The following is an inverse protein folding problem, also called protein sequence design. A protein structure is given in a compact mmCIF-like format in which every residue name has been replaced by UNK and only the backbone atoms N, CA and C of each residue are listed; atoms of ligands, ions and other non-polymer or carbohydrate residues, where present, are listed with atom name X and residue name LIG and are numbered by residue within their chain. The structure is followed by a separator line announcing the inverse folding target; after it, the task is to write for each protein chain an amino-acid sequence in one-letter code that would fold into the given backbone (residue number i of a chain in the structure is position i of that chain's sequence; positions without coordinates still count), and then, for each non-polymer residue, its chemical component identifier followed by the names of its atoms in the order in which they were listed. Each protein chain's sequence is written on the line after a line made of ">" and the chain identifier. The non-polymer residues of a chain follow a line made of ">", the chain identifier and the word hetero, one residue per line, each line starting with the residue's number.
data_IF_775641300947
#
_entry.id   IF_775641300947
#
_cell.length_a   1.000
_cell.length_b   1.000
_cell.length_c   1.000
_cell.angle_alpha   90.00
_cell.angle_beta   90.00
_cell.angle_gamma   90.00
#
_symmetry.space_group_name_H-M   'P 1'
#
loop_
_entity.id
_entity.type
_entity.pdbx_description
1 polymer ?
#
# COMPACT_ATOMS: atom_id res chain seq x y z
N UNK A 1 -19.90 19.99 -57.38
CA UNK A 1 -18.91 20.45 -56.42
C UNK A 1 -19.18 20.66 -54.90
N UNK A 2 -20.19 21.75 -54.96
CA UNK A 2 -20.68 22.11 -54.00
C UNK A 2 -20.98 21.19 -52.31
N UNK A 3 -21.59 19.87 -53.20
CA UNK A 3 -22.61 18.72 -52.53
C UNK A 3 -21.01 18.07 -51.90
N UNK A 4 -20.15 17.88 -52.66
CA UNK A 4 -18.97 17.14 -52.30
C UNK A 4 -18.21 17.67 -51.27
N UNK A 5 -17.68 18.85 -51.11
CA UNK A 5 -17.25 19.42 -50.15
C UNK A 5 -18.39 19.43 -48.79
N UNK A 6 -19.74 19.53 -49.01
CA UNK A 6 -20.33 19.85 -47.90
C UNK A 6 -20.36 17.95 -47.04
N UNK A 7 -20.45 17.34 -47.99
CA UNK A 7 -20.17 15.83 -47.66
C UNK A 7 -18.84 15.30 -46.83
N UNK A 8 -18.11 16.27 -47.24
CA UNK A 8 -16.66 15.70 -46.77
C UNK A 8 -16.39 16.95 -45.53
N UNK A 9 -17.07 17.84 -44.95
CA UNK A 9 -17.04 18.23 -44.02
C UNK A 9 -17.95 17.84 -43.21
N UNK A 10 -18.73 17.27 -43.38
CA UNK A 10 -19.85 16.82 -42.74
C UNK A 10 -19.05 15.24 -42.12
N UNK A 11 -18.43 14.91 -42.65
CA UNK A 11 -17.74 13.20 -42.08
C UNK A 11 -16.43 13.86 -41.21
N UNK A 12 -15.38 15.12 -41.51
CA UNK A 12 -14.58 15.41 -40.85
C UNK A 12 -15.11 15.83 -39.20
N UNK A 13 -16.43 16.36 -39.40
CA UNK A 13 -16.93 16.93 -38.39
C UNK A 13 -17.23 15.79 -37.21
N UNK A 14 -18.33 14.90 -37.63
CA UNK A 14 -18.42 13.76 -37.19
C UNK A 14 -16.99 12.55 -37.08
N UNK A 15 -15.99 12.45 -37.26
CA UNK A 15 -15.05 12.16 -37.02
C UNK A 15 -14.41 13.09 -35.51
N UNK A 16 -14.28 13.98 -35.91
CA UNK A 16 -13.79 14.92 -34.51
C UNK A 16 -14.71 14.63 -33.14
N UNK A 17 -16.18 14.60 -33.24
CA UNK A 17 -16.82 14.54 -32.28
C UNK A 17 -16.46 12.91 -31.79
N UNK A 18 -16.83 11.83 -32.92
CA UNK A 18 -16.37 10.86 -32.37
C UNK A 18 -15.12 10.72 -31.48
N UNK A 19 -14.33 11.12 -31.82
CA UNK A 19 -12.50 10.98 -31.38
C UNK A 19 -12.63 11.91 -29.70
N UNK A 20 -13.70 13.20 -29.46
CA UNK A 20 -14.05 14.03 -28.55
C UNK A 20 -14.75 12.94 -27.76
N UNK A 21 -16.12 12.35 -28.04
CA UNK A 21 -16.64 11.39 -26.81
C UNK A 21 -15.92 10.29 -26.57
N UNK A 22 -15.12 10.06 -27.21
CA UNK A 22 -14.01 8.69 -27.07
C UNK A 22 -12.69 8.60 -26.09
N UNK A 23 -12.28 9.95 -26.04
CA UNK A 23 -11.34 10.69 -25.12
C UNK A 23 -11.87 11.22 -23.59
N UNK A 24 -13.31 11.50 -23.72
CA UNK A 24 -14.09 11.57 -22.73
C UNK A 24 -14.29 10.20 -21.86
N UNK A 25 -14.53 9.18 -22.57
CA UNK A 25 -14.86 7.72 -21.92
C UNK A 25 -13.74 7.28 -21.40
N UNK A 26 -12.75 7.50 -21.88
CA UNK A 26 -11.34 7.32 -21.92
C UNK A 26 -10.70 7.57 -20.47
N UNK A 27 -11.07 9.23 -20.28
CA UNK A 27 -10.76 9.77 -19.66
C UNK A 27 -11.80 9.47 -17.68
N UNK A 28 -12.33 9.12 -18.30
CA UNK A 28 -13.47 8.67 -17.00
C UNK A 28 -13.10 7.16 -16.43
N UNK A 29 -12.46 6.30 -17.65
CA UNK A 29 -12.06 5.15 -17.29
C UNK A 29 -10.68 5.18 -16.61
N UNK A 30 -9.81 5.91 -17.07
CA UNK A 30 -8.57 6.18 -16.34
C UNK A 30 -8.62 6.39 -14.85
N UNK A 31 -9.61 7.44 -14.63
CA UNK A 31 -9.76 8.09 -13.49
C UNK A 31 -9.97 6.47 -12.47
N UNK A 32 -11.00 5.35 -12.73
CA UNK A 32 -11.84 4.22 -11.80
C UNK A 32 -10.24 3.50 -11.91
N UNK A 33 -9.70 3.52 -13.48
CA UNK A 33 -8.67 2.46 -13.21
C UNK A 33 -7.42 3.00 -12.05
N UNK A 34 -6.88 4.37 -12.23
CA UNK A 34 -5.79 4.83 -11.08
C UNK A 34 -6.32 4.31 -9.78
N UNK A 35 -7.13 4.68 -9.09
CA UNK A 35 -7.80 4.10 -8.05
C UNK A 35 -7.99 2.95 -7.58
N UNK A 36 -8.35 2.09 -8.39
CA UNK A 36 -8.25 0.65 -8.01
C UNK A 36 -6.81 0.15 -7.98
N UNK A 37 -6.14 0.33 -9.10
CA UNK A 37 -4.62 0.16 -8.90
C UNK A 37 -4.12 0.55 -7.40
N UNK A 38 -4.42 1.92 -6.67
CA UNK A 38 -4.00 2.77 -5.70
C UNK A 38 -4.45 1.70 -4.60
N UNK A 39 -5.77 1.16 -4.69
CA UNK A 39 -6.12 0.19 -3.62
C UNK A 39 -5.74 -0.97 -3.42
N UNK A 40 -5.45 -1.50 -4.40
CA UNK A 40 -4.69 -2.50 -4.92
C UNK A 40 -3.15 -2.84 -4.61
N UNK A 41 -2.65 -1.89 -4.68
CA UNK A 41 -1.41 -1.37 -4.07
C UNK A 41 -1.39 -1.37 -2.76
N UNK A 42 -2.33 -0.82 -2.01
CA UNK A 42 -2.23 -0.34 -0.54
C UNK A 42 -2.71 -1.66 -0.25
N UNK A 43 -3.36 -2.21 -0.30
CA UNK A 43 -3.93 -3.83 0.03
C UNK A 43 -2.48 -4.76 0.34
N UNK A 44 -2.26 -4.82 -0.86
CA UNK A 44 -0.69 -5.38 -1.13
C UNK A 44 0.24 -5.16 -0.26
N UNK A 45 0.66 -4.24 0.33
CA UNK A 45 1.12 -3.08 1.23
C UNK A 45 1.14 -3.58 2.67
N UNK A 46 -0.12 -3.76 2.87
CA UNK A 46 -0.71 -3.92 3.99
C UNK A 46 -0.43 -5.62 4.45
N UNK A 47 -0.66 -6.23 3.39
CA UNK A 47 -0.57 -7.89 3.33
C UNK A 47 1.20 -8.09 3.48
N UNK A 48 1.66 -7.73 2.87
CA UNK A 48 2.89 -7.40 3.20
C UNK A 48 3.47 -6.91 4.51
N UNK A 49 3.14 -6.14 5.19
CA UNK A 49 3.30 -6.08 6.52
C UNK A 49 3.12 -6.69 7.45
N UNK A 50 2.04 -7.45 7.31
CA UNK A 50 1.13 -8.25 7.88
C UNK A 50 2.21 -9.87 8.17
N UNK A 51 2.62 -10.10 6.90
CA UNK A 51 3.52 -11.39 6.54
C UNK A 51 4.52 -10.78 7.23
N UNK A 52 5.27 -9.71 6.87
CA UNK A 52 6.84 -9.39 7.70
C UNK A 52 6.62 -9.58 9.26
N UNK A 53 5.75 -8.96 9.78
CA UNK A 53 5.46 -9.21 11.29
C UNK A 53 4.99 -10.13 11.48
N UNK A 54 4.75 -11.19 10.85
CA UNK A 54 4.69 -12.42 11.83
C UNK A 54 5.96 -13.50 11.07
N UNK A 55 7.24 -13.15 10.53
CA UNK A 55 7.98 -13.50 10.29
C UNK A 55 9.12 -13.09 11.28
N UNK A 56 9.37 -11.53 11.52
CA UNK A 56 9.76 -11.28 12.57
C UNK A 56 9.36 -11.66 13.92
N UNK A 57 8.36 -11.69 14.47
CA UNK A 57 8.38 -12.21 15.54
C UNK A 57 8.29 -13.85 15.62
N UNK A 58 8.51 -14.58 14.86
CA UNK A 58 8.94 -15.82 14.65
C UNK A 58 10.64 -16.05 15.07
N UNK A 59 10.83 -14.86 13.97
CA UNK A 59 12.48 -14.82 14.36
C UNK A 59 13.13 -14.38 15.79
N UNK A 60 12.51 -13.51 15.83
CA UNK A 60 13.05 -12.52 17.43
C UNK A 60 12.52 -13.44 18.61
N UNK A 61 11.40 -14.24 18.52
CA UNK A 61 11.38 -15.44 19.33
C UNK A 61 12.34 -16.22 19.33
N UNK A 62 12.90 -16.55 18.52
CA UNK A 62 13.94 -17.84 18.16
C UNK A 62 15.13 -17.39 18.50
N UNK A 63 15.54 -16.16 18.39
CA UNK A 63 16.64 -15.50 18.69
C UNK A 63 16.70 -15.49 20.14
N UNK A 64 15.79 -14.51 20.65
CA UNK A 64 15.67 -14.83 22.00
C UNK A 64 16.29 -16.30 22.92
N UNK A 65 15.29 -17.32 22.55
CA UNK A 65 15.22 -18.57 23.31
C UNK A 65 16.60 -19.17 23.05
N UNK A 66 17.06 -19.08 21.39
CA UNK A 66 19.00 -19.27 21.29
C UNK A 66 19.70 -18.61 22.10
N UNK A 67 19.50 -17.41 22.11
CA UNK A 67 21.05 -16.61 22.77
C UNK A 67 20.57 -16.21 24.27
N UNK A 68 19.36 -16.01 24.54
CA UNK A 68 18.99 -15.72 25.60
C UNK A 68 19.18 -13.95 26.36
N UNK A 69 19.23 -13.36 25.16
CA UNK A 69 19.35 -11.79 24.87
C UNK A 69 17.96 -11.26 25.04
N UNK A 70 18.00 -10.27 26.49
CA UNK A 70 16.31 -9.26 26.63
C UNK A 70 15.98 -8.54 24.96
N UNK A 71 17.09 -8.21 24.02
CA UNK A 71 16.78 -7.05 23.37
C UNK A 71 15.84 -7.64 22.32
N UNK A 72 15.77 -8.97 22.00
CA UNK A 72 15.25 -9.69 21.25
C UNK A 72 13.80 -9.97 21.97
N UNK A 73 13.34 -10.12 23.32
CA UNK A 73 12.00 -10.11 23.85
C UNK A 73 11.67 -9.19 23.58
N UNK A 74 12.52 -7.63 24.06
CA UNK A 74 11.99 -6.36 23.46
C UNK A 74 11.59 -5.91 22.26
N UNK A 75 11.96 -6.29 21.32
CA UNK A 75 11.56 -6.10 19.91
C UNK A 75 10.38 -6.83 19.55
N UNK A 76 10.46 -8.04 20.10
CA UNK A 76 9.00 -8.87 19.92
C UNK A 76 8.03 -8.42 20.08
N UNK A 77 7.68 -7.67 21.32
CA UNK A 77 6.71 -6.99 22.32
C UNK A 77 6.15 -5.41 21.50
N UNK A 78 7.51 -5.25 20.99
CA UNK A 78 7.06 -3.80 19.82
C UNK A 78 6.67 -3.92 18.41
N UNK A 79 7.09 -5.32 18.04
CA UNK A 79 7.05 -5.83 16.88
C UNK A 79 4.76 -5.57 17.09
N UNK A 80 4.49 -6.61 18.40
CA UNK A 80 3.47 -6.58 18.81
C UNK A 80 2.74 -5.38 19.02
N UNK A 81 3.28 -4.18 19.55
CA UNK A 81 2.62 -3.36 19.82
C UNK A 81 2.46 -2.50 19.01
N UNK A 82 3.42 -2.08 17.80
CA UNK A 82 3.13 -1.54 16.61
C UNK A 82 1.88 -2.42 15.51
N UNK A 83 2.09 -3.38 15.54
CA UNK A 83 0.63 -4.09 15.10
C UNK A 83 -0.70 -3.87 15.35
N UNK A 84 -0.68 -3.78 17.42
CA UNK A 84 -1.62 -2.97 17.50
C UNK A 84 -2.38 -1.71 17.91
N UNK A 85 -1.20 -1.15 17.19
CA UNK A 85 -1.47 0.58 17.19
C UNK A 85 -1.22 1.18 18.82
N UNK A 86 -0.30 1.05 19.76
CA UNK A 86 0.05 0.80 21.08
C UNK A 86 1.39 1.51 20.68
N UNK A 87 2.54 1.23 19.73
CA UNK A 87 3.67 2.05 19.15
C UNK A 87 3.02 2.50 18.05
N UNK A 88 3.80 3.92 17.59
CA UNK A 88 3.64 4.28 16.30
C UNK A 88 4.59 3.36 15.31
N UNK A 89 4.07 3.24 13.98
CA UNK A 89 4.81 2.36 13.08
C UNK A 89 5.64 3.07 12.48
N UNK A 90 6.98 2.68 11.95
CA UNK A 90 7.83 3.21 11.76
C UNK A 90 7.04 3.52 9.89
N UNK A 91 8.31 4.84 9.27
CA UNK A 91 7.94 4.66 8.11
C UNK A 91 8.05 4.03 7.17
N UNK A 92 7.02 3.40 5.75
CA UNK A 92 7.92 2.61 5.33
C UNK A 92 8.19 1.50 5.37
N UNK A 93 7.24 0.51 6.23
CA UNK A 93 7.71 -0.31 7.51
C UNK A 93 7.31 -1.63 6.30
N UNK A 94 7.18 -1.48 5.18
CA UNK A 94 6.92 -2.58 4.16
C UNK A 94 8.19 -3.22 3.54
N UNK A 95 8.93 -2.14 3.97
CA UNK A 95 10.96 -2.79 3.58
C UNK A 95 11.28 -2.91 5.10
N UNK A 96 12.39 -3.80 5.10
CA UNK A 96 13.33 -4.26 5.57
C UNK A 96 13.71 -3.52 6.79
N UNK A 97 13.00 -3.48 8.29
CA UNK A 97 13.27 -2.32 9.25
C UNK A 97 13.92 -3.14 10.67
N UNK A 98 13.40 -4.16 11.18
CA UNK A 98 14.31 -5.18 12.31
C UNK A 98 15.46 -5.75 11.87
N UNK A 99 15.81 -5.94 10.99
CA UNK A 99 16.95 -6.54 10.57
C UNK A 99 18.07 -5.42 10.46
N UNK A 100 17.61 -4.34 10.57
CA UNK A 100 18.61 -3.01 10.46
C UNK A 100 18.77 -2.31 12.06
N UNK A 101 18.24 -2.84 13.09
CA UNK A 101 18.12 -2.52 14.43
C UNK A 101 18.85 -3.20 14.90
N UNK A 102 20.26 -2.88 15.41
CA UNK A 102 21.08 -3.31 15.64
C UNK A 102 21.33 -3.59 17.12
N UNK A 103 20.96 -2.09 17.93
CA UNK A 103 20.47 -2.28 19.07
C UNK A 103 19.43 -1.98 19.30
N UNK A 104 18.94 -2.58 20.90
CA UNK A 104 17.23 -1.82 20.76
C UNK A 104 16.97 -0.59 21.13
N UNK A 105 16.58 -0.05 20.61
CA UNK A 105 15.97 1.58 20.95
C UNK A 105 16.81 2.03 20.06
N UNK A 106 17.47 1.72 19.02
CA UNK A 106 17.78 2.53 17.51
C UNK A 106 16.43 2.33 16.68
N UNK A 107 16.12 3.71 15.77
CA UNK A 107 14.80 3.71 15.22
C UNK A 107 16.07 4.15 13.51
N UNK A 108 15.91 2.99 12.70
CA UNK A 108 16.81 3.56 11.41
C UNK A 108 15.82 4.26 10.34
N UNK A 109 14.38 4.14 11.12
CA UNK A 109 13.60 5.71 10.64
C UNK A 109 12.57 6.01 11.00
N UNK A 110 12.24 7.50 11.02
CA UNK A 110 10.96 8.07 11.64
C UNK A 110 9.95 7.81 11.81
N UNK A 111 9.29 7.42 12.99
CA UNK A 111 8.08 6.96 13.06
C UNK A 111 6.45 7.93 12.21
N UNK A 112 5.96 6.75 12.57
CA UNK A 112 4.40 7.02 11.70
C UNK A 112 3.64 7.48 12.78
N UNK A 113 2.13 7.34 12.36
CA UNK A 113 0.88 7.19 12.91
C UNK A 113 0.96 5.89 13.82
N UNK A 114 0.13 6.33 15.20
CA UNK A 114 -0.14 4.98 15.92
C UNK A 114 -1.37 4.27 15.46
N UNK A 115 -1.45 3.48 14.27
CA UNK A 115 -2.65 2.83 13.84
C UNK A 115 -2.63 1.22 14.02
N UNK A 116 -3.52 0.60 14.42
CA UNK A 116 -3.49 -0.65 14.21
C UNK A 116 -3.67 -1.36 13.20
N UNK A 117 -2.78 -2.25 12.07
CA UNK A 117 -2.59 -2.64 11.02
C UNK A 117 -4.05 -3.41 10.50
N UNK A 118 -4.65 -4.23 11.77
CA UNK A 118 -6.28 -4.31 11.35
C UNK A 118 -7.66 -3.12 11.00
N UNK A 119 -7.05 -2.23 11.56
CA UNK A 119 -7.82 -1.09 11.50
C UNK A 119 -7.47 -0.40 10.01
N UNK A 120 -6.30 0.21 9.89
CA UNK A 120 -5.62 0.01 7.98
C UNK A 120 -6.52 -1.06 7.17
N UNK A 121 -5.49 -2.49 7.26
CA UNK A 121 -6.60 -3.51 6.48
C UNK A 121 -8.31 -3.57 6.11
N UNK A 122 -8.76 -3.25 7.88
CA UNK A 122 -10.81 -3.15 7.11
C UNK A 122 -10.80 -1.82 6.75
N UNK A 123 -10.24 -0.41 6.62
CA UNK A 123 -10.23 0.56 5.45
C UNK A 123 -9.88 0.33 4.55
N UNK A 124 -9.41 -0.26 4.18
CA UNK A 124 -8.52 -0.86 2.86
C UNK A 124 -9.26 -2.04 1.79
N UNK A 125 -10.24 -2.43 2.69
CA UNK A 125 -11.72 -3.48 2.19
C UNK A 125 -11.49 -4.86 2.32
N UNK A 126 -10.29 -5.15 3.38
CA UNK A 126 -10.59 -6.46 3.85
C UNK A 126 -11.46 -7.14 4.63
N UNK A 127 -11.83 -7.96 4.73
CA UNK A 127 -13.18 -8.80 5.42
C UNK A 127 -12.57 -9.21 6.64
N UNK A 128 -13.28 -9.58 7.55
CA UNK A 128 -13.05 -10.26 8.80
C UNK A 128 -13.07 -11.47 8.35
N UNK A 129 -11.85 -12.40 8.95
CA UNK A 129 -11.61 -13.87 9.00
C UNK A 129 -12.17 -14.90 9.82
#
# INVERSE_FOLDING_TARGET
>A
MKKILILSYSIIITGIICLGILGILMSQNDKALVEKQEQRYQSYLLAAQLRQSSDDLTRMARTYVVTGDSQYEKMYWDILAIRNGEKPRPQYYDRIYWDLVLTYGEKPRPDDEAIPLQALMKKAGFTEA
#
